data_IF_283537687945
#
_entry.id   IF_283537687945
#
_cell.length_a   1.000
_cell.length_b   1.000
_cell.length_c   1.000
_cell.angle_alpha   90.00
_cell.angle_beta   90.00
_cell.angle_gamma   90.00
#
_symmetry.space_group_name_H-M   'P 1'
#
loop_
_entity.id
_entity.type
_entity.pdbx_description
1 polymer ?
#
# COMPACT_ATOMS: atom_id res chain seq x y z
N UNK A 1 -10.26 9.34 -26.92
CA UNK A 1 -10.64 10.74 -26.61
C UNK A 1 -10.86 10.58 -25.39
N UNK A 2 -9.72 10.36 -24.48
CA UNK A 2 -10.37 10.20 -22.84
C UNK A 2 -10.49 11.60 -22.26
N UNK A 3 -12.07 11.54 -21.30
CA UNK A 3 -12.32 12.79 -21.03
C UNK A 3 -11.51 13.34 -19.47
N UNK A 4 -11.11 14.75 -19.84
CA UNK A 4 -9.77 15.38 -18.88
C UNK A 4 -10.79 15.82 -17.59
N UNK A 5 -11.83 15.13 -16.82
CA UNK A 5 -12.52 15.66 -15.99
C UNK A 5 -12.41 14.74 -14.71
N UNK A 6 -11.49 14.04 -14.46
CA UNK A 6 -11.54 12.92 -13.24
C UNK A 6 -9.93 13.29 -11.93
N UNK A 7 -9.78 14.25 -12.12
CA UNK A 7 -8.73 15.29 -11.06
C UNK A 7 -8.91 15.70 -10.09
N UNK A 8 -9.82 15.76 -10.00
CA UNK A 8 -10.35 17.10 -9.29
C UNK A 8 -10.83 16.94 -7.90
N UNK A 9 -11.41 15.79 -7.47
CA UNK A 9 -12.42 15.47 -6.75
C UNK A 9 -12.25 15.01 -5.50
N UNK A 10 -10.54 14.19 -5.33
CA UNK A 10 -10.17 13.26 -4.63
C UNK A 10 -9.58 14.27 -3.41
N UNK A 11 -10.04 15.15 -3.02
CA UNK A 11 -9.31 16.16 -1.88
C UNK A 11 -10.11 16.84 -0.71
N UNK A 12 -11.69 16.00 -0.63
CA UNK A 12 -12.75 16.87 1.11
C UNK A 12 -13.06 16.04 1.54
N UNK A 13 -12.53 15.11 1.65
CA UNK A 13 -13.31 14.21 2.64
C UNK A 13 -12.71 13.15 3.52
N UNK A 14 -11.09 13.31 4.04
CA UNK A 14 -10.02 12.42 4.58
C UNK A 14 -9.92 12.85 6.22
N UNK A 15 -10.64 13.42 6.16
CA UNK A 15 -10.37 14.12 7.80
C UNK A 15 -11.71 13.40 8.79
N UNK A 16 -11.15 12.67 9.41
CA UNK A 16 -12.63 11.99 10.23
C UNK A 16 -12.24 10.43 10.43
N UNK A 17 -11.33 10.28 11.44
CA UNK A 17 -10.81 8.48 11.83
C UNK A 17 -9.67 9.14 13.18
N UNK A 18 -10.14 9.14 14.14
CA UNK A 18 -8.89 8.74 14.87
C UNK A 18 -9.11 7.64 15.63
N UNK A 19 -8.58 6.37 15.47
CA UNK A 19 -8.07 4.88 15.81
C UNK A 19 -7.54 4.18 14.66
N UNK A 20 -7.48 2.87 15.07
CA UNK A 20 -6.84 1.83 14.38
C UNK A 20 -7.52 1.59 12.67
N UNK A 21 -8.40 2.64 12.42
CA UNK A 21 -9.34 2.61 11.33
C UNK A 21 -8.47 3.36 10.47
N UNK A 22 -7.14 4.12 10.78
CA UNK A 22 -6.46 5.04 9.67
C UNK A 22 -5.95 4.27 8.65
N UNK A 23 -5.14 2.73 9.55
CA UNK A 23 -4.17 1.54 8.52
C UNK A 23 -5.11 1.50 7.39
N UNK A 24 -6.80 1.08 7.56
CA UNK A 24 -7.86 0.70 6.19
C UNK A 24 -7.91 1.87 5.34
N UNK A 25 -7.55 2.76 5.81
CA UNK A 25 -7.72 4.25 4.82
C UNK A 25 -6.57 4.00 3.74
N UNK A 26 -5.56 3.73 4.67
CA UNK A 26 -4.40 3.42 3.62
C UNK A 26 -4.43 2.54 2.83
N UNK A 27 -5.21 1.37 2.78
CA UNK A 27 -5.08 -0.21 1.84
C UNK A 27 -6.21 0.44 0.72
N UNK A 28 -7.52 1.31 1.69
CA UNK A 28 -8.66 1.56 0.13
C UNK A 28 -8.03 2.42 -0.24
N UNK A 29 -7.34 3.34 -0.16
CA UNK A 29 -6.96 4.63 -1.25
C UNK A 29 -5.41 3.47 -2.24
N UNK A 30 -5.44 2.40 -1.79
CA UNK A 30 -4.65 2.09 -2.83
C UNK A 30 -5.58 0.24 -3.50
N UNK A 31 -6.54 0.26 -3.47
CA UNK A 31 -7.64 -0.88 -3.94
C UNK A 31 -8.06 -0.20 -4.94
N UNK A 32 -8.62 1.39 -4.76
CA UNK A 32 -9.45 2.15 -5.91
C UNK A 32 -8.86 2.15 -7.28
N UNK A 33 -7.48 2.06 -7.56
CA UNK A 33 -7.00 1.50 -8.28
C UNK A 33 -7.05 0.21 -9.05
N UNK A 34 -6.91 -0.97 -8.11
CA UNK A 34 -6.81 -2.22 -8.43
C UNK A 34 -8.43 -2.70 -8.71
N UNK A 35 -9.25 -1.96 -8.73
CA UNK A 35 -10.41 -2.44 -9.14
C UNK A 35 -10.80 -2.13 -10.93
N UNK A 36 -10.01 -1.33 -11.49
CA UNK A 36 -9.85 -1.86 -12.79
C UNK A 36 -8.84 -2.94 -13.40
N UNK A 37 -9.76 -3.69 -13.97
CA UNK A 37 -9.28 -5.28 -14.01
C UNK A 37 -8.46 -5.51 -14.98
N UNK A 38 -8.20 -4.25 -15.77
CA UNK A 38 -6.55 -4.11 -16.55
C UNK A 38 -5.99 -3.81 -16.13
N UNK A 39 -5.93 -3.40 -15.12
CA UNK A 39 -4.35 -2.85 -14.00
C UNK A 39 -4.26 -4.06 -13.21
N UNK A 40 -5.08 -4.76 -12.98
CA UNK A 40 -4.48 -6.42 -12.14
C UNK A 40 -3.80 -7.09 -12.92
N UNK A 41 -4.47 -7.26 -14.19
CA UNK A 41 -3.59 -8.00 -15.04
C UNK A 41 -2.53 -7.47 -15.69
N UNK A 42 -1.89 -6.49 -15.87
CA UNK A 42 -0.77 -6.02 -16.70
C UNK A 42 0.67 -5.84 -15.25
N UNK A 43 0.24 -5.63 -13.93
CA UNK A 43 1.25 -5.85 -13.23
C UNK A 43 2.07 -7.04 -13.01
N UNK A 44 1.46 -7.91 -12.91
CA UNK A 44 2.48 -9.29 -12.65
C UNK A 44 3.70 -8.90 -14.38
N UNK A 45 2.85 -8.89 -15.94
CA UNK A 45 3.50 -8.53 -16.61
C UNK A 45 5.00 -7.40 -16.77
N UNK A 46 4.21 -6.20 -15.63
CA UNK A 46 5.50 -5.44 -15.61
C UNK A 46 6.24 -6.12 -14.32
N UNK A 47 6.04 -6.98 -13.60
CA UNK A 47 7.02 -7.21 -12.55
C UNK A 47 8.36 -8.30 -13.49
N UNK A 48 7.59 -8.98 -14.34
CA UNK A 48 8.12 -9.78 -15.22
C UNK A 48 9.22 -8.82 -16.35
N UNK A 49 8.89 -7.64 -16.08
CA UNK A 49 9.64 -7.13 -17.83
C UNK A 49 11.06 -6.29 -16.24
N UNK A 50 10.56 -6.07 -15.09
CA UNK A 50 11.15 -5.54 -14.43
C UNK A 50 12.54 -5.93 -14.37
N UNK A 51 12.25 -7.36 -14.18
CA UNK A 51 13.79 -8.41 -13.99
C UNK A 51 14.76 -8.40 -15.01
N UNK A 52 14.49 -7.42 -16.39
CA UNK A 52 14.97 -8.05 -17.70
C UNK A 52 15.49 -6.14 -17.86
N UNK A 53 14.40 -5.48 -17.46
CA UNK A 53 15.13 -4.09 -17.96
C UNK A 53 14.76 -3.22 -16.82
N UNK A 54 16.59 -2.39 -16.19
CA UNK A 54 16.62 -1.59 -15.41
C UNK A 54 15.71 -0.59 -14.92
N UNK A 55 15.35 -0.30 -16.38
CA UNK A 55 14.37 1.12 -16.79
C UNK A 55 12.89 0.46 -15.76
N UNK A 56 12.73 0.08 -16.23
CA UNK A 56 11.26 -0.49 -16.10
C UNK A 56 11.35 -0.32 -14.47
N UNK A 57 12.50 -1.11 -14.16
CA UNK A 57 12.66 -1.74 -12.59
C UNK A 57 12.07 0.19 -11.86
N UNK A 58 13.06 1.17 -12.52
CA UNK A 58 13.29 1.91 -12.14
C UNK A 58 11.91 3.35 -12.00
N UNK A 59 10.91 2.86 -13.15
CA UNK A 59 9.63 3.56 -13.47
C UNK A 59 8.57 2.74 -12.07
N UNK A 60 8.46 1.42 -12.24
CA UNK A 60 7.98 0.83 -11.38
C UNK A 60 8.41 1.36 -10.11
N UNK A 61 9.55 1.15 -9.49
CA UNK A 61 9.82 1.62 -8.06
C UNK A 61 9.49 3.23 -7.65
N UNK A 62 9.42 4.00 -8.76
CA UNK A 62 9.33 5.36 -8.90
C UNK A 62 7.83 6.21 -8.91
N UNK A 63 6.85 5.72 -9.52
CA UNK A 63 5.93 5.73 -10.01
C UNK A 63 5.26 5.14 -9.69
N UNK A 64 5.28 3.83 -9.19
CA UNK A 64 4.11 2.69 -8.72
C UNK A 64 4.06 2.46 -7.20
N UNK A 65 5.56 2.37 -7.01
CA UNK A 65 5.79 2.36 -5.58
C UNK A 65 6.00 3.42 -5.04
N UNK A 66 6.79 4.28 -5.22
CA UNK A 66 6.98 5.54 -4.24
C UNK A 66 6.00 6.61 -3.24
N UNK A 67 5.25 6.62 -4.60
CA UNK A 67 3.88 7.56 -3.36
C UNK A 67 2.88 6.93 -2.93
N UNK A 68 3.06 5.58 -2.63
CA UNK A 68 2.10 4.61 -1.52
C UNK A 68 3.45 4.26 -0.78
N UNK A 69 4.54 4.01 -0.93
CA UNK A 69 5.52 4.17 0.22
C UNK A 69 6.37 5.18 0.75
N UNK A 70 6.20 6.04 0.77
CA UNK A 70 6.43 7.63 1.31
C UNK A 70 4.73 7.76 2.13
N UNK A 71 3.18 7.57 1.82
CA UNK A 71 2.42 7.71 2.62
C UNK A 71 2.40 6.60 3.74
N UNK A 72 2.68 5.25 3.23
CA UNK A 72 3.00 4.34 4.63
C UNK A 72 3.90 4.38 5.66
N UNK A 73 5.07 4.80 4.89
CA UNK A 73 6.71 5.74 5.64
C UNK A 73 5.66 6.82 6.94
N UNK A 74 4.85 7.84 6.19
CA UNK A 74 4.70 9.12 7.19
C UNK A 74 3.44 8.45 7.93
N UNK A 75 3.32 7.58 7.83
CA UNK A 75 1.82 6.87 9.27
C UNK A 75 2.75 5.78 10.22
N UNK A 76 3.76 5.14 9.70
CA UNK A 76 4.45 4.50 10.96
C UNK A 76 5.59 5.25 11.43
N UNK A 77 6.12 6.55 11.10
CA UNK A 77 6.18 7.21 11.62
C UNK A 77 5.43 8.46 12.75
N UNK A 78 4.47 8.71 12.09
CA UNK A 78 3.48 9.41 13.23
C UNK A 78 2.69 8.38 14.19
N UNK A 79 3.04 7.06 14.26
CA UNK A 79 2.51 6.10 14.89
C UNK A 79 3.70 6.26 16.60
N UNK A 80 5.26 6.33 15.64
CA UNK A 80 5.87 5.69 16.76
C UNK A 80 6.02 7.83 16.96
N UNK A 81 5.91 8.78 16.56
CA UNK A 81 5.69 10.02 17.84
C UNK A 81 4.50 10.04 18.40
N UNK A 82 3.56 9.55 18.27
CA UNK A 82 2.29 9.03 19.48
C UNK A 82 2.92 8.49 20.45
N UNK A 83 4.03 7.21 20.30
CA UNK A 83 4.30 6.48 21.65
C UNK A 83 3.53 4.89 21.08
N UNK A 84 2.41 4.66 19.73
CA UNK A 84 1.70 3.40 19.80
C UNK A 84 3.35 2.51 18.99
N UNK A 85 4.27 2.97 18.77
CA UNK A 85 5.10 1.84 17.97
C UNK A 85 6.54 2.55 18.84
N UNK A 86 7.75 1.63 19.11
CA UNK A 86 8.90 1.94 19.38
C UNK A 86 9.73 3.00 18.72
N UNK A 87 10.45 4.08 19.26
CA UNK A 87 11.21 4.54 18.74
C UNK A 87 11.85 3.52 17.94
N UNK A 88 12.81 2.77 17.85
CA UNK A 88 13.39 2.08 17.36
C UNK A 88 12.56 0.79 16.47
N UNK A 89 11.62 1.44 15.78
CA UNK A 89 10.81 0.34 15.21
C UNK A 89 11.37 0.76 13.64
N UNK A 90 11.76 -0.72 12.93
CA UNK A 90 12.02 -0.75 11.72
C UNK A 90 11.29 -0.12 10.85
N UNK A 91 11.23 0.97 10.23
CA UNK A 91 10.29 1.40 9.32
C UNK A 91 10.55 0.77 8.03
N UNK A 92 11.22 0.32 7.52
CA UNK A 92 11.50 -0.55 5.95
C UNK A 92 10.88 -1.41 5.95
N UNK A 93 11.36 -2.57 7.12
CA UNK A 93 10.97 -3.60 7.18
C UNK A 93 9.29 -4.04 7.58
N UNK A 94 8.55 -2.58 8.17
CA UNK A 94 7.67 -2.33 8.22
C UNK A 94 6.66 -2.03 6.45
N UNK A 95 7.46 -1.37 6.34
CA UNK A 95 6.59 -1.10 4.60
C UNK A 95 6.91 -2.79 3.69
N UNK A 96 7.64 -3.19 3.73
CA UNK A 96 8.02 -4.24 3.16
C UNK A 96 6.78 -5.79 3.61
N UNK A 97 6.63 -5.58 5.02
CA UNK A 97 5.53 -6.23 5.66
C UNK A 97 3.78 -5.70 5.17
N UNK A 98 3.91 -4.65 4.96
CA UNK A 98 2.73 -4.27 4.50
C UNK A 98 2.31 -4.20 3.09
N UNK A 99 3.50 -4.39 2.23
CA UNK A 99 2.93 -4.47 0.80
C UNK A 99 3.17 -6.11 0.61
N UNK A 100 4.31 -6.94 0.90
CA UNK A 100 4.65 -8.48 0.87
C UNK A 100 3.34 -9.34 0.41
N UNK A 101 2.72 -9.38 1.72
CA UNK A 101 1.51 -10.43 1.68
C UNK A 101 0.60 -10.29 0.78
N UNK A 102 0.07 -8.99 0.59
CA UNK A 102 -0.54 -8.38 -0.48
C UNK A 102 -0.34 -8.93 -1.41
N UNK A 103 0.68 -8.63 -2.18
CA UNK A 103 1.26 -8.71 -3.22
C UNK A 103 1.54 -10.54 -3.57
N UNK A 104 1.86 -10.65 -2.66
CA UNK A 104 1.86 -12.86 -2.48
C UNK A 104 0.51 -13.08 -2.59
N UNK A 105 -0.61 -12.36 -2.29
CA UNK A 105 -1.66 -12.74 -2.19
C UNK A 105 -2.16 -12.48 -3.55
N UNK A 106 -2.05 -11.91 -4.46
CA UNK A 106 -3.24 -10.94 -5.45
C UNK A 106 -2.02 -11.35 -6.59
N UNK A 107 -0.86 -11.68 -6.52
CA UNK A 107 -0.18 -12.00 -7.83
C UNK A 107 0.64 -13.78 -7.86
N UNK A 108 0.79 -14.36 -6.38
CA UNK A 108 1.09 -15.54 -6.85
C UNK A 108 -0.27 -16.38 -6.37
N UNK A 109 -0.79 -16.53 -5.25
CA UNK A 109 -2.31 -16.91 -4.68
C UNK A 109 -3.41 -16.59 -5.78
N UNK A 110 -3.45 -15.63 -6.58
CA UNK A 110 -4.57 -14.89 -7.45
C UNK A 110 -5.93 -15.07 -6.60
N UNK A 111 -5.61 -14.78 -5.52
CA UNK A 111 -7.15 -14.59 -4.97
C UNK A 111 -7.08 -13.12 -4.56
N UNK A 112 -8.73 -12.27 -4.23
CA UNK A 112 -8.86 -10.96 -3.90
C UNK A 112 -8.31 -11.21 -2.73
N UNK A 113 -8.46 -9.50 -2.26
CA UNK A 113 -7.88 -9.09 -0.65
C UNK A 113 -9.27 -9.16 -0.52
N UNK A 114 -9.51 -9.80 1.03
CA UNK A 114 -10.40 -9.94 1.55
C UNK A 114 -10.34 -9.08 2.58
N UNK A 115 -11.58 -7.96 2.77
CA UNK A 115 -11.17 -7.11 4.23
C UNK A 115 -11.30 -7.49 5.64
N UNK A 116 -11.29 -8.16 5.94
CA UNK A 116 -10.97 -8.41 7.45
C UNK A 116 -10.34 -9.33 7.13
N UNK A 117 -9.85 -10.31 6.41
CA UNK A 117 -8.06 -10.62 6.45
C UNK A 117 -6.86 -9.67 6.30
N UNK A 118 -7.68 -8.63 5.66
CA UNK A 118 -6.90 -7.59 5.73
C UNK A 118 -6.22 -6.61 6.61
N UNK A 119 -7.55 -6.73 7.80
CA UNK A 119 -7.08 -6.14 9.10
C UNK A 119 -6.88 -6.75 9.85
N UNK A 120 -7.03 -8.13 9.65
CA UNK A 120 -6.05 -9.18 10.56
C UNK A 120 -4.55 -8.98 10.44
N UNK A 121 -4.51 -9.26 8.98
CA UNK A 121 -2.70 -9.19 9.03
C UNK A 121 -2.06 -7.47 9.29
N UNK A 122 -2.95 -6.34 9.00
CA UNK A 122 -2.34 -5.26 9.60
C UNK A 122 -2.00 -5.20 11.26
N UNK A 123 -3.39 -5.68 12.14
CA UNK A 123 -3.27 -6.11 13.20
C UNK A 123 -1.99 -6.82 13.67
N UNK A 124 -1.66 -7.77 12.90
CA UNK A 124 -0.34 -8.79 13.14
C UNK A 124 0.72 -7.56 12.90
N UNK A 125 0.78 -7.46 11.79
CA UNK A 125 2.58 -6.56 12.09
C UNK A 125 2.38 -5.59 12.56
N UNK A 126 1.71 -4.68 13.26
CA UNK A 126 2.12 -3.57 13.86
C UNK A 126 1.87 -4.22 15.00
N UNK A 127 1.74 -5.64 15.21
CA UNK A 127 1.83 -6.46 16.98
C UNK A 127 3.54 -6.35 16.82
N UNK A 128 3.75 -7.23 15.37
CA UNK A 128 5.67 -7.53 15.37
C UNK A 128 6.40 -6.25 15.03
N UNK A 129 5.85 -5.28 14.72
CA UNK A 129 6.89 -3.97 14.66
C UNK A 129 6.69 -3.10 15.89
N UNK A 130 6.09 -3.60 17.09
CA UNK A 130 5.93 -3.07 18.66
C UNK A 130 6.73 -3.79 19.37
N UNK A 131 7.56 -5.06 19.18
CA UNK A 131 8.61 -5.63 19.91
C UNK A 131 10.00 -5.04 19.67
#
# INVERSE_FOLDING_TARGET
MIPHGVVGQVGRDQAGGEGPLAAWGVLRGCTARGEDRRVSRIVPDMFAEATRSPEVAAVLREQVGGARRNKVAAILHRAVERGELPAGTDIELGLDFLAGPLYWRVSIIQAAPDPERMQRLTDKIIAALAI
#
